data_IF_429028640982
#
_entry.id   IF_429028640982
#
_cell.length_a   1.000
_cell.length_b   1.000
_cell.length_c   1.000
_cell.angle_alpha   90.00
_cell.angle_beta   90.00
_cell.angle_gamma   90.00
#
_symmetry.space_group_name_H-M   'P 1'
#
loop_
_entity.id
_entity.type
_entity.pdbx_description
1 polymer ?
#
# COMPACT_ATOMS: atom_id res chain seq x y z
N UNK A 1 3.66 -10.59 -10.66
CA UNK A 1 4.06 -11.73 -9.67
C UNK A 1 3.48 -12.62 -9.72
N UNK A 2 3.20 -13.76 -9.85
CA UNK A 2 2.31 -14.69 -9.22
C UNK A 2 2.40 -14.95 -7.73
N UNK A 3 1.08 -15.62 -7.15
CA UNK A 3 1.19 -15.34 -5.84
C UNK A 3 1.65 -16.21 -5.08
N UNK A 4 2.10 -17.85 -5.88
CA UNK A 4 3.07 -18.79 -4.86
C UNK A 4 4.71 -18.18 -4.64
N UNK A 5 5.04 -16.86 -5.28
CA UNK A 5 6.44 -16.62 -5.26
C UNK A 5 6.86 -16.06 -4.11
N UNK A 6 5.52 -15.61 -3.25
CA UNK A 6 5.59 -14.99 -1.97
C UNK A 6 5.60 -15.80 -0.70
N UNK A 7 6.29 -15.92 0.03
CA UNK A 7 6.11 -15.89 1.43
C UNK A 7 4.30 -15.84 2.30
N UNK A 8 3.27 -16.09 2.91
CA UNK A 8 2.36 -15.84 3.02
C UNK A 8 1.65 -16.30 4.41
N UNK A 9 1.56 -17.68 5.10
CA UNK A 9 1.44 -18.48 5.73
C UNK A 9 -0.32 -17.80 6.30
N UNK A 10 -0.82 -17.81 7.03
CA UNK A 10 -2.12 -17.56 7.85
C UNK A 10 -2.21 -15.81 7.44
N UNK A 11 -1.77 -15.01 6.96
CA UNK A 11 -1.33 -13.56 6.74
C UNK A 11 -1.93 -13.06 5.45
N UNK A 12 -3.02 -12.29 5.72
CA UNK A 12 -3.94 -12.23 4.14
C UNK A 12 -3.31 -10.86 2.91
N UNK A 13 -3.09 -11.57 1.88
CA UNK A 13 -2.27 -11.72 0.64
C UNK A 13 -3.40 -10.59 -0.27
N UNK A 14 -3.07 -9.37 -1.13
CA UNK A 14 -3.50 -9.09 -1.89
C UNK A 14 -3.07 -9.63 -3.63
N UNK A 15 -4.22 -10.47 -3.98
CA UNK A 15 -4.07 -11.50 -4.96
C UNK A 15 -3.54 -10.77 -6.32
N UNK A 16 -2.90 -11.56 -7.27
CA UNK A 16 -2.34 -11.06 -8.24
C UNK A 16 -2.94 -10.23 -9.15
N UNK A 17 -4.53 -10.26 -9.51
CA UNK A 17 -4.71 -9.49 -10.68
C UNK A 17 -5.42 -7.86 -9.75
N UNK A 18 -5.68 -7.87 -8.33
CA UNK A 18 -5.89 -6.93 -7.73
C UNK A 18 -4.61 -5.94 -7.67
N UNK A 19 -3.55 -6.73 -7.22
CA UNK A 19 -1.73 -6.24 -6.76
C UNK A 19 -1.58 -5.79 -8.35
N UNK A 20 -1.54 -6.03 -9.70
CA UNK A 20 -1.55 -5.51 -10.59
C UNK A 20 -1.89 -4.44 -11.04
N UNK A 21 -3.66 -4.55 -11.02
CA UNK A 21 -4.23 -3.02 -11.00
C UNK A 21 -3.81 -2.07 -10.11
N UNK A 22 -3.99 -2.06 -9.01
CA UNK A 22 -3.63 -1.45 -8.00
C UNK A 22 -2.26 -0.42 -8.57
N UNK A 23 -1.02 -1.66 -8.79
CA UNK A 23 0.16 -1.19 -9.27
C UNK A 23 0.32 -0.07 -10.74
N UNK A 24 -0.63 -0.34 -11.22
CA UNK A 24 -0.74 0.29 -12.81
C UNK A 24 -1.37 1.40 -12.43
N UNK A 25 -2.49 1.81 -11.26
CA UNK A 25 -3.27 2.90 -10.91
C UNK A 25 -1.98 3.81 -10.08
N UNK A 26 -1.14 3.04 -9.37
CA UNK A 26 -0.02 4.02 -8.34
C UNK A 26 0.76 4.87 -9.85
N UNK A 27 1.51 3.77 -10.88
CA UNK A 27 1.91 4.87 -11.99
C UNK A 27 3.20 5.09 -11.70
N UNK A 28 4.07 4.43 -10.77
CA UNK A 28 5.47 4.45 -10.09
C UNK A 28 5.99 4.86 -11.05
N UNK A 29 7.17 5.82 -10.61
CA UNK A 29 8.84 6.27 -11.78
C UNK A 29 9.65 5.69 -10.48
N UNK A 30 10.59 5.50 -11.27
CA UNK A 30 12.19 5.02 -11.04
C UNK A 30 12.57 5.82 -9.43
N UNK A 31 12.21 7.02 -9.29
CA UNK A 31 12.71 7.32 -7.92
C UNK A 31 11.56 7.53 -7.16
N UNK A 32 10.54 7.03 -7.27
CA UNK A 32 9.12 7.20 -6.31
C UNK A 32 9.42 6.77 -4.84
N UNK A 33 9.52 7.83 -3.82
CA UNK A 33 9.26 7.74 -2.85
C UNK A 33 7.49 7.17 -2.55
N UNK A 34 7.73 6.07 -1.69
CA UNK A 34 6.24 5.02 -1.75
C UNK A 34 6.10 4.65 -0.04
N UNK A 35 4.95 4.81 0.03
CA UNK A 35 4.04 4.52 1.45
C UNK A 35 3.70 2.80 1.15
N UNK A 36 3.59 1.99 1.52
CA UNK A 36 2.76 0.77 1.64
C UNK A 36 2.23 0.56 2.96
N UNK A 37 1.05 1.02 3.38
CA UNK A 37 -0.06 1.19 4.69
C UNK A 37 -1.00 -0.09 4.75
N UNK A 38 -0.34 -0.71 5.83
CA UNK A 38 -1.35 -2.44 5.59
C UNK A 38 -0.46 -2.97 5.40
N UNK A 39 0.91 -3.15 4.88
CA UNK A 39 1.58 -4.11 3.88
C UNK A 39 0.94 -5.31 3.82
N UNK A 40 1.19 -6.29 5.29
CA UNK A 40 0.66 -7.49 5.24
C UNK A 40 2.25 -8.01 5.27
N UNK A 41 1.71 -9.65 4.32
CA UNK A 41 3.03 -10.20 3.47
C UNK A 41 4.21 -9.46 2.67
N UNK A 42 3.87 -7.95 2.53
CA UNK A 42 4.29 -7.57 1.46
C UNK A 42 4.81 -7.54 0.22
N UNK A 43 3.58 -8.42 -0.39
CA UNK A 43 3.43 -8.25 -1.82
C UNK A 43 3.37 -7.39 -2.63
N UNK A 44 2.56 -6.60 -2.28
CA UNK A 44 2.58 -5.01 -3.00
C UNK A 44 3.91 -4.22 -2.59
N UNK A 45 4.24 -4.07 -1.28
CA UNK A 45 5.92 -3.55 -1.17
C UNK A 45 6.41 -3.98 -2.29
N UNK A 46 6.90 -5.44 -2.40
CA UNK A 46 7.89 -5.48 -2.68
C UNK A 46 8.30 -5.48 -4.52
N UNK A 47 7.02 -5.53 -5.26
CA UNK A 47 6.60 -5.11 -6.43
C UNK A 47 6.84 -3.66 -6.88
N UNK A 48 6.12 -3.02 -5.95
CA UNK A 48 6.50 -1.43 -5.73
C UNK A 48 7.97 -0.58 -5.65
N UNK A 49 8.74 -1.76 -4.82
CA UNK A 49 10.16 -1.60 -5.06
C UNK A 49 10.92 -2.13 -5.90
N UNK A 50 10.39 -3.05 -6.63
CA UNK A 50 11.24 -3.37 -8.31
C UNK A 50 10.82 -2.66 -9.07
N UNK A 51 9.80 -2.05 -8.93
CA UNK A 51 9.40 -0.67 -9.97
C UNK A 51 10.57 0.92 -9.20
N UNK A 52 10.33 1.07 -8.37
CA UNK A 52 10.62 1.88 -7.82
C UNK A 52 12.42 1.91 -7.11
N UNK A 53 12.92 1.54 -8.73
CA UNK A 53 14.17 0.64 -8.33
C UNK A 53 15.40 1.67 -7.93
N UNK A 54 15.37 3.19 -7.91
CA UNK A 54 16.68 4.02 -7.55
C UNK A 54 15.17 5.00 -6.61
N UNK A 55 13.93 4.35 -5.77
CA UNK A 55 13.16 5.50 -4.98
C UNK A 55 13.73 4.78 -3.92
N UNK A 56 12.57 4.80 -2.33
CA UNK A 56 12.14 3.92 -1.22
C UNK A 56 10.90 3.85 -0.96
N UNK A 57 10.84 2.44 -0.63
CA UNK A 57 9.47 2.14 -0.28
C UNK A 57 8.95 2.00 1.53
N UNK A 58 7.96 2.30 2.23
CA UNK A 58 8.59 2.57 3.47
C UNK A 58 6.80 1.36 3.56
N UNK A 59 6.93 0.23 4.02
CA UNK A 59 6.25 -0.85 4.52
C UNK A 59 5.85 -0.73 6.09
N UNK A 60 4.65 0.00 5.97
CA UNK A 60 3.83 0.19 7.67
C UNK A 60 3.01 -1.30 7.75
N UNK A 61 3.64 -1.84 8.97
CA UNK A 61 2.66 -2.94 9.21
C UNK A 61 2.53 -3.18 10.78
N UNK A 62 1.42 -3.30 11.65
CA UNK A 62 1.49 -3.39 12.59
C UNK A 62 1.27 -5.03 13.87
N UNK A 63 1.18 -6.13 12.44
CA UNK A 63 0.99 -7.21 13.08
C UNK A 63 2.50 -7.57 13.02
N UNK A 64 3.16 -8.36 14.10
CA UNK A 64 4.22 -8.98 14.36
C UNK A 64 4.77 -10.32 13.63
N UNK A 65 3.90 -10.81 13.28
CA UNK A 65 3.88 -12.00 12.18
C UNK A 65 3.57 -11.66 10.93
N UNK A 66 3.01 -11.03 10.51
CA UNK A 66 2.98 -10.40 9.08
C UNK A 66 4.31 -9.32 8.53
N UNK A 67 5.03 -8.42 9.91
CA UNK A 67 6.14 -8.03 9.94
C UNK A 67 7.48 -8.99 9.63
N UNK A 68 7.48 -10.31 10.19
CA UNK A 68 8.33 -11.37 10.18
C UNK A 68 8.13 -11.99 8.75
N UNK A 69 7.18 -11.95 8.32
CA UNK A 69 6.97 -13.08 6.66
C UNK A 69 7.26 -11.47 5.73
N UNK A 70 6.82 -10.08 5.69
CA UNK A 70 7.47 -9.36 4.98
C UNK A 70 8.96 -9.52 4.92
N UNK A 71 9.81 -9.22 6.08
CA UNK A 71 11.35 -9.44 6.43
C UNK A 71 12.25 -10.60 5.50
N UNK A 72 11.40 -11.78 5.92
CA UNK A 72 11.54 -12.91 4.81
C UNK A 72 11.36 -12.75 3.45
N UNK A 73 10.26 -12.26 2.83
CA UNK A 73 10.28 -11.81 1.42
C UNK A 73 11.10 -10.50 0.76
N UNK A 74 11.31 -9.44 1.63
CA UNK A 74 12.38 -8.60 1.63
C UNK A 74 13.79 -9.59 1.20
N UNK A 75 13.98 -10.19 2.13
CA UNK A 75 15.33 -11.10 1.68
C UNK A 75 15.17 -12.03 0.48
N UNK A 76 14.32 -12.32 0.40
CA UNK A 76 14.21 -13.39 -0.67
C UNK A 76 14.18 -12.57 -2.60
N UNK A 77 13.53 -11.88 -2.30
CA UNK A 77 13.54 -10.72 -3.48
C UNK A 77 14.72 -9.82 -3.24
N UNK A 78 15.73 -9.56 -2.52
CA UNK A 78 16.87 -8.86 -2.72
C UNK A 78 16.36 -7.19 -2.90
N UNK A 79 15.31 -6.52 -2.31
CA UNK A 79 14.75 -5.51 -2.31
C UNK A 79 15.13 -4.33 -1.32
N UNK A 80 16.77 -4.14 -1.04
CA UNK A 80 17.27 -3.69 0.07
C UNK A 80 16.41 -2.19 0.78
N UNK A 81 16.18 -1.47 -0.58
CA UNK A 81 15.40 -0.09 -0.37
C UNK A 81 14.50 -0.23 0.36
N UNK A 82 13.76 -1.45 0.26
CA UNK A 82 12.60 -1.53 1.11
C UNK A 82 12.51 -1.61 2.45
N UNK A 83 11.99 -0.35 3.47
CA UNK A 83 12.42 0.00 4.69
C UNK A 83 11.20 -0.56 5.53
N UNK A 84 10.93 -1.33 6.71
CA UNK A 84 10.09 -1.84 7.38
C UNK A 84 9.44 -1.07 8.67
N UNK A 85 8.64 -0.81 8.42
CA UNK A 85 8.21 -0.02 10.15
C UNK A 85 7.07 -0.63 10.57
N UNK A 86 7.35 -1.30 11.66
CA UNK A 86 6.45 -1.94 12.73
C UNK A 86 5.78 -0.47 13.20
N UNK A 87 4.13 -0.72 13.32
CA UNK A 87 3.60 0.10 13.88
C UNK A 87 2.06 0.47 13.17
N UNK A 88 1.59 1.72 13.55
CA UNK A 88 0.13 1.81 13.00
C UNK A 88 0.05 3.03 12.55
N UNK A 89 -0.67 3.04 11.05
CA UNK A 89 -0.51 4.67 10.72
C UNK A 89 -2.05 5.17 11.32
N UNK A 90 -1.83 6.77 11.60
CA UNK A 90 -1.19 7.73 10.96
C UNK A 90 0.48 7.93 11.72
N UNK A 91 0.49 7.59 13.04
CA UNK A 91 1.35 7.46 13.79
C UNK A 91 3.06 7.19 13.36
N UNK A 92 2.98 6.00 12.68
CA UNK A 92 3.97 5.33 12.04
C UNK A 92 4.58 6.35 10.74
N UNK A 93 3.92 7.14 10.33
CA UNK A 93 4.22 7.89 9.07
C UNK A 93 4.79 9.28 9.29
N UNK A 94 4.40 10.14 11.08
CA UNK A 94 4.93 11.19 10.46
C UNK A 94 6.47 11.59 10.24
N UNK A 95 7.36 10.90 10.57
CA UNK A 95 8.73 10.93 10.63
C UNK A 95 9.09 10.38 9.45
N UNK A 96 8.37 10.01 8.87
CA UNK A 96 8.99 9.32 7.00
C UNK A 96 9.05 10.66 6.60
N UNK A 97 10.26 10.54 5.28
CA UNK A 97 10.41 11.31 4.41
C UNK A 97 8.98 11.44 3.41
N UNK A 98 9.08 12.79 2.65
CA UNK A 98 7.64 13.21 2.08
C UNK A 98 7.23 12.12 1.06
N UNK A 99 6.63 11.88 0.91
CA UNK A 99 5.88 10.41 -0.13
C UNK A 99 5.36 10.71 -1.44
N UNK A 100 6.02 10.43 -2.94
CA UNK A 100 5.16 10.71 -3.67
C UNK A 100 3.71 10.02 -4.15
N UNK A 101 3.79 8.85 -3.32
CA UNK A 101 2.65 7.89 -3.94
C UNK A 101 2.41 7.21 -2.26
N UNK A 102 1.21 6.77 -2.18
CA UNK A 102 0.57 5.77 -0.95
C UNK A 102 -0.38 4.75 -1.49
N UNK A 103 0.67 3.66 -0.98
CA UNK A 103 -1.16 2.47 -1.63
C UNK A 103 -1.14 2.10 -0.29
N UNK A 104 -2.97 2.27 0.72
CA UNK A 104 -3.37 1.29 1.38
C UNK A 104 -3.87 0.63 1.40
N UNK A 105 -4.06 -0.87 1.85
CA UNK A 105 -4.06 -1.98 1.98
C UNK A 105 -5.21 -2.45 2.75
N UNK A 106 -4.53 -1.55 3.73
CA UNK A 106 -5.27 -1.64 5.30
C UNK A 106 -5.34 -0.22 6.45
N UNK A 107 -6.27 0.54 7.00
CA UNK A 107 -6.46 1.42 7.33
C UNK A 107 -6.50 1.53 9.40
N UNK A 108 -6.66 0.21 9.48
CA UNK A 108 -6.97 -0.13 10.81
C UNK A 108 -7.97 0.90 11.17
N UNK A 109 -8.51 1.60 10.63
CA UNK A 109 -10.22 2.44 11.05
C UNK A 109 -9.22 3.92 10.82
N UNK A 110 -8.37 4.30 10.81
CA UNK A 110 -7.98 5.57 10.68
C UNK A 110 -7.48 5.93 9.36
N UNK A 111 -8.95 5.70 8.19
CA UNK A 111 -8.38 6.03 7.28
C UNK A 111 -8.59 7.54 6.72
N UNK A 112 -9.38 8.60 7.32
CA UNK A 112 -9.40 10.07 7.36
C UNK A 112 -8.21 10.57 8.01
N UNK A 113 -7.64 10.30 9.21
CA UNK A 113 -6.43 10.83 9.93
C UNK A 113 -5.10 11.03 8.27
N UNK A 114 -4.68 9.34 8.22
CA UNK A 114 -3.84 8.68 7.35
C UNK A 114 -3.70 9.71 6.00
N UNK A 115 -4.96 9.95 5.35
CA UNK A 115 -5.39 10.69 4.03
C UNK A 115 -4.99 12.07 4.49
N UNK A 116 -5.56 13.11 5.66
CA UNK A 116 -5.27 14.00 5.43
C UNK A 116 -3.53 14.47 6.24
N UNK A 117 -2.89 13.46 6.57
CA UNK A 117 -1.30 13.53 7.21
C UNK A 117 -0.93 13.21 5.70
N UNK A 118 -1.19 12.59 4.60
CA UNK A 118 -0.90 12.40 3.29
C UNK A 118 -0.50 13.54 2.39
N UNK A 119 -1.91 14.01 2.68
CA UNK A 119 -2.30 15.76 1.71
C UNK A 119 -1.10 16.61 2.17
N UNK A 120 -1.19 16.62 4.23
CA UNK A 120 -0.70 17.42 4.45
C UNK A 120 1.35 17.37 4.29
N UNK A 121 1.24 16.22 3.71
CA UNK A 121 3.09 16.24 3.55
C UNK A 121 3.25 16.30 1.63
N UNK A 122 2.31 16.06 1.03
CA UNK A 122 2.68 16.44 -0.09
C UNK A 122 1.11 16.56 -0.76
N UNK A 123 0.73 17.41 -1.21
CA UNK A 123 -0.93 17.94 -1.99
C UNK A 123 -0.67 17.40 -3.24
N UNK A 124 0.58 16.68 -4.08
CA UNK A 124 0.05 15.86 -5.07
C UNK A 124 0.41 14.65 -5.09
N UNK A 125 0.16 14.15 -3.58
CA UNK A 125 0.26 12.92 -3.59
C UNK A 125 -0.63 11.86 -4.30
N UNK A 126 0.23 11.13 -4.93
CA UNK A 126 -1.08 9.64 -5.86
C UNK A 126 -1.52 8.64 -4.56
N UNK A 127 -2.52 8.67 -4.35
CA UNK A 127 -3.06 7.75 -3.62
C UNK A 127 -4.13 6.66 -4.77
N UNK A 128 -3.35 5.33 -3.78
CA UNK A 128 -4.06 4.04 -4.38
C UNK A 128 -4.69 3.47 -3.34
N UNK A 129 -6.14 3.29 -2.63
CA UNK A 129 -6.43 2.65 -1.46
C UNK A 129 -7.44 1.54 -2.40
N UNK A 130 -6.89 0.26 -1.97
CA UNK A 130 -7.93 -1.26 -1.66
C UNK A 130 -9.24 -1.12 -0.76
N UNK A 131 -10.26 -1.11 -1.04
CA UNK A 131 -11.33 -1.68 0.04
C UNK A 131 -11.86 -2.98 -0.48
N UNK A 132 -12.05 -3.64 0.79
CA UNK A 132 -12.89 -5.37 -0.01
C UNK A 132 -14.73 -4.92 0.69
N UNK A 133 -14.68 -4.00 1.83
CA UNK A 133 -15.85 -3.92 2.31
C UNK A 133 -16.98 -2.45 1.86
N UNK A 134 -18.15 -2.86 2.29
CA UNK A 134 -19.30 -1.55 1.51
C UNK A 134 -18.61 -0.12 2.28
N UNK A 135 -18.60 -0.86 3.94
CA UNK A 135 -18.37 0.62 4.83
C UNK A 135 -16.98 1.24 4.57
N UNK A 136 -15.75 0.88 4.23
CA UNK A 136 -14.97 1.37 3.69
C UNK A 136 -14.87 1.79 2.20
N UNK A 137 -15.43 1.98 1.73
CA UNK A 137 -15.59 2.16 0.36
C UNK A 137 -16.43 3.22 0.17
N UNK A 138 -17.66 3.12 1.27
CA UNK A 138 -18.40 4.63 1.76
C UNK A 138 -17.97 5.85 2.31
N UNK A 139 -16.72 5.37 3.51
CA UNK A 139 -15.84 6.35 4.47
C UNK A 139 -14.64 7.02 3.28
N UNK A 140 -14.01 6.12 2.25
CA UNK A 140 -13.30 6.09 1.52
C UNK A 140 -14.05 7.87 0.64
N UNK A 141 -15.33 7.38 0.00
CA UNK A 141 -15.91 7.89 -0.72
C UNK A 141 -16.11 9.17 -0.41
N UNK A 142 -16.46 9.34 1.54
CA UNK A 142 -17.02 10.67 1.98
C UNK A 142 -15.53 11.53 2.24
N UNK A 143 -14.62 10.83 2.37
CA UNK A 143 -12.90 11.05 2.71
C UNK A 143 -12.66 12.41 1.57
N UNK A 144 -13.15 12.33 0.18
CA UNK A 144 -12.38 12.51 -1.15
C UNK A 144 -13.07 13.42 -1.31
N UNK A 145 -14.85 13.76 -0.95
CA UNK A 145 -15.19 14.41 -0.91
C UNK A 145 -14.98 16.29 0.09
N UNK A 146 -14.32 15.58 1.03
CA UNK A 146 -14.29 16.67 2.08
C UNK A 146 -12.66 16.91 1.70
N UNK A 147 -11.67 16.22 1.46
CA UNK A 147 -10.28 16.25 1.14
C UNK A 147 -10.12 17.01 -0.33
N UNK A 148 -9.27 17.68 -0.48
CA UNK A 148 -8.70 18.38 -1.30
C UNK A 148 -7.95 17.24 -3.14
N UNK A 149 -8.74 16.15 -2.57
CA UNK A 149 -8.22 15.21 -4.21
C UNK A 149 -8.86 15.27 -5.49
N UNK A 150 -7.79 15.44 -6.12
CA UNK A 150 -8.51 16.04 -7.55
C UNK A 150 -8.82 14.65 -7.95
N UNK A 151 -10.22 14.58 -9.22
CA UNK A 151 -9.82 13.24 -9.91
C UNK A 151 -10.39 12.03 -9.01
N UNK A 152 -11.06 11.70 -8.45
CA UNK A 152 -11.28 10.37 -7.42
C UNK A 152 -11.79 9.39 -8.51
N UNK A 153 -11.03 8.18 -8.67
CA UNK A 153 -11.42 6.76 -9.82
C UNK A 153 -12.00 6.15 -8.69
N UNK A 154 -13.28 5.20 -9.33
CA UNK A 154 -13.59 3.92 -8.40
C UNK A 154 -13.57 3.20 -9.44
N UNK A 155 -12.56 2.04 -9.44
CA UNK A 155 -12.70 0.76 -10.15
C UNK A 155 -13.46 -0.74 -9.37
N UNK A 156 -14.14 -1.04 -9.81
CA UNK A 156 -14.47 -2.45 -9.28
C UNK A 156 -13.98 -3.73 -10.18
N UNK A 157 -13.43 -4.32 -8.80
CA UNK A 157 -12.52 -5.08 -9.92
C UNK A 157 -12.92 -6.79 -9.54
N UNK A 158 -13.48 -7.49 -10.09
CA UNK A 158 -13.70 -8.82 -9.70
C UNK A 158 -13.07 -9.63 -10.75
N UNK A 159 -12.13 -10.75 -10.10
CA UNK A 159 -11.39 -11.32 -10.69
C UNK A 159 -11.68 -12.98 -10.16
N UNK A 160 -11.80 -14.18 -10.90
CA UNK A 160 -12.41 -15.77 -10.78
C UNK A 160 -10.70 -16.28 -11.55
N UNK A 161 -10.86 -17.45 -10.67
CA UNK A 161 -9.83 -18.26 -11.62
C UNK A 161 -10.05 -19.80 -11.67
N UNK A 162 -10.88 -20.16 -12.74
CA UNK A 162 -11.49 -21.91 -12.75
C UNK A 162 -9.45 -22.60 -13.07
N UNK A 163 -9.80 -23.61 -12.44
CA UNK A 163 -9.00 -24.95 -12.56
C UNK A 163 -9.28 -25.76 -13.48
#
# INVERSE_FOLDING_TARGET
MADEVFLRDKVPMTKREVRNASLSHLQLSLNSVVYDIGSGTGSVSIEMALRAAQGKVYAIEKNPAAVALLQENKKKFAVDHLEIIEGTAPEALEALPVPTHAFIGGSAGNLKEILELLLRKNPNIRVVLNTVTVETLAEAASCFKKLAFEEPEIVCLQASNAK
#
